data_IF_561140008701
#
_entry.id   IF_561140008701
#
_cell.length_a   1.000
_cell.length_b   1.000
_cell.length_c   1.000
_cell.angle_alpha   90.00
_cell.angle_beta   90.00
_cell.angle_gamma   90.00
#
_symmetry.space_group_name_H-M   'P 1'
#
loop_
_entity.id
_entity.type
_entity.pdbx_description
1 polymer ?
#
# COMPACT_ATOMS: atom_id res chain seq x y z
N UNK A 1 -3.38 -3.40 -20.80
CA UNK A 1 -2.54 -2.58 -21.31
C UNK A 1 -2.15 -3.47 -22.81
N UNK A 2 -1.05 -4.93 -22.25
CA UNK A 2 -0.94 -5.40 -23.63
C UNK A 2 -1.84 -6.13 -24.59
N UNK A 3 -3.10 -5.74 -23.80
CA UNK A 3 -4.52 -6.45 -24.91
C UNK A 3 -4.19 -5.56 -26.25
N UNK A 4 -3.91 -4.70 -26.70
CA UNK A 4 -3.82 -3.77 -27.80
C UNK A 4 -2.86 -4.31 -28.92
N UNK A 5 -2.17 -5.42 -28.24
CA UNK A 5 -0.80 -5.58 -29.03
C UNK A 5 -0.80 -7.53 -29.16
N UNK A 6 -2.78 -7.62 -28.82
CA UNK A 6 -3.52 -9.04 -28.83
C UNK A 6 -2.50 -10.34 -28.03
N UNK A 7 -2.00 -9.55 -26.81
CA UNK A 7 -1.56 -10.22 -25.67
C UNK A 7 -2.42 -10.18 -24.62
N UNK A 8 -3.23 -11.05 -24.47
CA UNK A 8 -4.45 -11.52 -23.14
C UNK A 8 -3.51 -12.23 -22.01
N UNK A 9 -3.73 -11.45 -21.05
CA UNK A 9 -2.98 -12.00 -19.50
C UNK A 9 -4.49 -12.99 -18.89
N UNK A 10 -5.85 -13.05 -19.76
CA UNK A 10 -6.74 -13.51 -18.65
C UNK A 10 -6.84 -14.61 -17.99
N UNK A 11 -6.13 -15.66 -18.68
CA UNK A 11 -5.27 -16.91 -18.38
C UNK A 11 -4.90 -17.33 -16.95
N UNK A 12 -3.85 -15.86 -16.72
CA UNK A 12 -2.96 -16.57 -15.59
C UNK A 12 -3.78 -16.77 -14.13
N UNK A 13 -4.56 -16.97 -13.94
CA UNK A 13 -5.47 -17.22 -12.54
C UNK A 13 -5.89 -18.30 -13.10
N UNK A 14 -6.52 -18.98 -13.83
CA UNK A 14 -7.05 -20.34 -13.47
C UNK A 14 -5.64 -21.46 -14.00
N UNK A 15 -4.55 -20.43 -14.74
CA UNK A 15 -3.23 -21.52 -14.91
C UNK A 15 -2.17 -21.69 -13.97
N UNK A 16 -2.17 -20.58 -13.23
CA UNK A 16 -0.89 -20.45 -11.73
C UNK A 16 -1.80 -20.42 -10.58
N UNK A 17 -3.34 -20.44 -11.03
CA UNK A 17 -3.98 -20.53 -9.60
C UNK A 17 -4.26 -18.89 -8.42
N UNK A 18 -3.55 -18.44 -9.43
CA UNK A 18 -4.22 -17.03 -8.47
C UNK A 18 -5.38 -16.56 -8.89
N UNK A 19 -5.85 -15.15 -7.53
CA UNK A 19 -6.87 -14.70 -7.75
C UNK A 19 -6.72 -13.33 -8.84
N UNK A 20 -7.44 -13.56 -10.25
CA UNK A 20 -7.71 -12.43 -10.97
C UNK A 20 -8.86 -11.99 -11.19
N UNK A 21 -9.15 -11.04 -11.97
CA UNK A 21 -10.01 -10.09 -12.25
C UNK A 21 -10.32 -10.96 -13.59
N UNK A 22 -11.90 -11.16 -13.50
CA UNK A 22 -12.80 -11.30 -15.21
C UNK A 22 -11.99 -10.41 -15.73
N UNK A 23 -11.95 -11.02 -17.65
CA UNK A 23 -11.23 -10.49 -18.44
C UNK A 23 -10.44 -9.55 -18.25
N UNK A 24 -9.00 -9.95 -17.23
CA UNK A 24 -7.53 -9.30 -17.07
C UNK A 24 -7.98 -7.70 -16.79
N UNK A 25 -9.23 -7.44 -16.16
CA UNK A 25 -9.43 -6.05 -16.14
C UNK A 25 -8.96 -5.56 -14.74
N UNK A 26 -8.61 -3.93 -14.88
CA UNK A 26 -7.10 -3.10 -13.69
C UNK A 26 -8.18 -3.32 -12.48
N UNK A 27 -9.55 -3.20 -12.86
CA UNK A 27 -10.48 -3.17 -11.47
C UNK A 27 -11.26 -4.12 -11.62
N UNK A 28 -11.80 -5.04 -11.36
CA UNK A 28 -12.93 -5.78 -11.28
C UNK A 28 -13.25 -6.75 -10.39
N UNK A 29 -13.53 -7.64 -9.94
CA UNK A 29 -14.46 -8.48 -9.04
C UNK A 29 -13.47 -9.38 -8.01
N UNK A 30 -12.09 -9.21 -8.42
CA UNK A 30 -11.42 -9.75 -7.37
C UNK A 30 -10.52 -8.23 -6.58
N UNK A 31 -9.96 -7.62 -7.29
CA UNK A 31 -9.50 -6.37 -6.48
C UNK A 31 -9.49 -5.20 -7.21
N UNK A 32 -9.77 -4.02 -6.37
CA UNK A 32 -9.75 -2.58 -7.35
C UNK A 32 -8.80 -1.22 -6.46
N UNK A 33 -7.74 -1.33 -7.16
CA UNK A 33 -7.16 0.18 -6.74
C UNK A 33 -7.25 1.45 -7.37
N UNK A 34 -7.79 2.08 -6.33
CA UNK A 34 -8.14 3.39 -6.46
C UNK A 34 -7.07 4.65 -6.42
N UNK A 35 -6.19 5.00 -6.93
CA UNK A 35 -5.00 5.90 -6.96
C UNK A 35 -5.31 6.92 -6.80
N UNK A 36 -4.74 7.74 -6.00
CA UNK A 36 -5.32 9.12 -5.23
C UNK A 36 -6.50 9.93 -5.49
N UNK A 37 -7.65 8.96 -4.81
CA UNK A 37 -9.20 8.85 -4.99
C UNK A 37 -9.86 10.51 -4.16
N UNK A 38 -10.58 10.83 -5.10
CA UNK A 38 -10.97 11.99 -4.26
C UNK A 38 -10.37 13.19 -4.14
N UNK A 39 -10.50 14.29 -3.46
CA UNK A 39 -9.29 15.47 -3.51
C UNK A 39 -8.45 15.40 -2.33
N UNK A 40 -7.62 14.66 -1.84
CA UNK A 40 -6.82 14.96 -1.03
C UNK A 40 -6.24 16.52 -0.98
N UNK A 41 -6.14 17.07 0.11
CA UNK A 41 -5.01 18.27 -0.06
C UNK A 41 -3.93 17.34 -0.48
N UNK A 42 -2.90 17.93 -0.83
CA UNK A 42 -1.75 17.68 -1.94
C UNK A 42 -1.13 18.69 -2.39
N UNK A 43 0.51 18.61 -2.43
CA UNK A 43 1.22 20.03 -2.74
C UNK A 43 1.75 18.86 -4.12
N UNK A 44 1.34 19.12 -5.01
CA UNK A 44 1.61 18.67 -6.40
C UNK A 44 2.59 19.37 -7.15
N UNK A 45 3.05 18.86 -8.12
CA UNK A 45 4.63 19.76 -8.31
C UNK A 45 3.92 19.72 -10.45
N UNK A 46 4.23 20.99 -10.76
CA UNK A 46 3.37 20.89 -12.57
C UNK A 46 5.00 20.54 -12.74
N UNK A 47 4.82 19.54 -13.67
CA UNK A 47 5.73 19.06 -15.00
C UNK A 47 6.61 20.27 -15.67
N UNK A 48 6.05 20.65 -16.04
CA UNK A 48 6.32 22.18 -17.08
C UNK A 48 7.63 22.67 -16.35
N UNK A 49 7.29 22.94 -14.80
CA UNK A 49 7.94 24.47 -13.92
C UNK A 49 8.78 23.40 -12.76
N UNK A 50 8.49 22.77 -12.44
CA UNK A 50 9.18 22.09 -11.37
C UNK A 50 8.33 23.00 -10.15
N UNK A 51 7.44 23.72 -10.36
CA UNK A 51 6.23 24.27 -8.96
C UNK A 51 5.72 23.92 -8.24
N UNK A 52 5.42 24.17 -7.11
CA UNK A 52 4.61 23.36 -6.29
C UNK A 52 3.41 23.87 -6.67
N UNK A 53 1.91 23.26 -6.51
CA UNK A 53 0.63 24.02 -6.88
C UNK A 53 -0.30 23.24 -5.09
N UNK A 54 -0.86 23.93 -5.12
CA UNK A 54 -1.53 23.05 -3.19
C UNK A 54 -2.60 22.87 -4.57
N UNK A 55 -3.08 21.70 -4.28
CA UNK A 55 -4.89 20.49 -4.46
C UNK A 55 -5.58 21.18 -2.86
N UNK A 56 -6.91 21.30 -3.20
CA UNK A 56 -7.91 21.58 -1.82
C UNK A 56 -6.63 21.51 -0.52
N UNK A 57 -6.28 23.06 -0.69
CA UNK A 57 -5.38 23.94 0.57
C UNK A 57 -4.16 23.22 0.40
N UNK A 58 -3.68 21.69 0.05
CA UNK A 58 -2.30 21.57 -0.01
C UNK A 58 -1.75 20.71 1.40
N UNK A 59 -2.22 21.27 2.51
CA UNK A 59 -1.83 20.36 3.39
C UNK A 59 -3.62 19.68 4.10
N UNK A 60 -3.41 18.98 5.05
CA UNK A 60 -4.79 18.63 5.76
C UNK A 60 -5.91 19.62 6.86
N UNK A 61 -5.36 20.38 7.28
CA UNK A 61 -5.92 21.20 8.09
C UNK A 61 -6.03 22.76 7.15
N UNK A 62 -5.69 22.57 6.00
CA UNK A 62 -6.56 23.54 5.59
C UNK A 62 -6.85 22.89 3.99
N UNK A 63 -7.60 21.79 4.11
CA UNK A 63 -8.45 21.02 3.14
C UNK A 63 -9.78 21.40 3.29
N UNK A 64 -10.83 21.25 2.54
CA UNK A 64 -12.17 21.00 2.47
C UNK A 64 -12.56 19.61 2.33
N UNK A 65 -12.93 18.90 3.36
CA UNK A 65 -12.96 17.67 3.82
C UNK A 65 -14.50 17.02 2.63
N UNK A 66 -15.48 17.96 2.99
CA UNK A 66 -16.47 17.58 2.26
C UNK A 66 -16.52 17.54 0.97
N UNK A 67 -15.59 18.49 0.13
CA UNK A 67 -15.25 18.31 -1.03
C UNK A 67 -14.27 17.26 -1.80
N UNK A 68 -13.97 16.78 -0.56
CA UNK A 68 -13.34 15.55 -1.26
C UNK A 68 -13.81 14.06 -1.06
N UNK A 69 -15.05 14.12 0.20
CA UNK A 69 -16.05 12.93 0.27
C UNK A 69 -16.96 12.84 -0.95
N UNK A 70 -17.07 14.58 -1.79
CA UNK A 70 -18.32 14.28 -2.97
C UNK A 70 -17.39 13.97 -3.91
N UNK A 71 -16.12 14.15 -3.70
CA UNK A 71 -15.12 13.51 -5.42
C UNK A 71 -14.90 11.92 -5.38
N UNK A 72 -14.85 12.25 -4.03
CA UNK A 72 -14.32 10.31 -3.45
C UNK A 72 -15.69 9.02 -3.55
N UNK A 73 -16.86 9.88 -3.62
CA UNK A 73 -17.82 9.23 -3.99
C UNK A 73 -18.05 9.10 -5.66
N UNK A 74 -17.80 9.87 -6.45
CA UNK A 74 -17.79 9.90 -7.94
C UNK A 74 -16.83 9.00 -8.48
N UNK A 75 -15.68 9.16 -8.03
CA UNK A 75 -14.63 7.92 -8.15
C UNK A 75 -14.65 6.47 -7.96
N UNK A 76 -15.74 6.78 -6.80
CA UNK A 76 -16.20 4.82 -6.41
C UNK A 76 -16.79 4.74 -7.81
N UNK A 77 -17.85 5.49 -8.13
CA UNK A 77 -19.06 5.18 -8.91
C UNK A 77 -18.58 4.97 -10.07
N UNK A 78 -17.37 5.28 -10.81
CA UNK A 78 -17.06 5.26 -11.94
C UNK A 78 -15.69 4.27 -12.07
N UNK A 79 -15.15 3.78 -10.98
CA UNK A 79 -13.71 3.12 -11.41
C UNK A 79 -14.68 1.64 -10.35
N UNK A 80 -14.84 1.47 -9.34
CA UNK A 80 -15.67 0.41 -9.07
C UNK A 80 -17.14 -0.08 -9.05
N UNK A 81 -18.06 -0.33 -10.03
CA UNK A 81 -19.09 0.11 -10.72
C UNK A 81 -19.95 -0.86 -10.43
N UNK A 82 -19.50 -1.90 -9.76
CA UNK A 82 -20.52 -3.40 -9.35
C UNK A 82 -20.60 -2.14 -7.69
N UNK A 83 -22.06 -2.01 -7.61
CA UNK A 83 -22.28 -1.77 -5.90
C UNK A 83 -22.14 -2.84 -5.01
N UNK A 84 -22.13 -4.29 -5.45
CA UNK A 84 -22.34 -5.47 -4.46
C UNK A 84 -20.72 -5.65 -4.73
N UNK A 85 -19.69 -5.36 -4.98
CA UNK A 85 -18.27 -5.28 -4.93
C UNK A 85 -17.98 -6.09 -3.87
N UNK A 86 -17.20 -7.40 -3.92
CA UNK A 86 -17.13 -8.14 -2.84
C UNK A 86 -15.34 -8.40 -2.40
N UNK A 87 -14.46 -7.82 -3.72
CA UNK A 87 -13.10 -8.26 -3.53
C UNK A 87 -12.59 -7.21 -2.41
N UNK A 88 -11.06 -7.40 -2.75
CA UNK A 88 -10.23 -6.24 -2.56
C UNK A 88 -10.34 -5.24 -2.71
N UNK A 89 -10.51 -3.62 -1.97
CA UNK A 89 -10.41 -2.17 -1.60
C UNK A 89 -9.49 -1.99 -1.63
N UNK A 90 -8.43 -1.21 -2.65
CA UNK A 90 -7.00 -0.20 -2.52
C UNK A 90 -7.34 0.97 -2.70
N UNK A 91 -6.94 1.75 -1.04
CA UNK A 91 -7.01 3.09 -1.21
C UNK A 91 -5.51 3.09 -1.50
N UNK A 92 -5.19 3.50 -2.50
CA UNK A 92 -3.42 4.49 -2.71
C UNK A 92 -3.25 6.17 -2.72
N UNK A 93 -3.07 6.15 -1.55
CA UNK A 93 -2.47 7.82 -1.47
C UNK A 93 -1.50 8.00 -0.53
N UNK A 94 -0.16 8.58 -0.86
CA UNK A 94 0.68 8.46 -0.85
C UNK A 94 1.19 9.78 -0.94
N UNK A 95 0.31 11.35 -0.96
CA UNK A 95 0.74 12.19 -1.09
C UNK A 95 1.55 12.90 0.07
N UNK A 96 0.79 12.46 1.26
CA UNK A 96 1.41 12.82 2.99
C UNK A 96 1.10 11.46 3.90
N UNK A 97 2.09 11.64 5.10
CA UNK A 97 1.80 10.50 6.13
C UNK A 97 0.97 11.32 7.07
N UNK A 98 0.04 10.36 7.94
CA UNK A 98 -0.26 10.98 9.33
C UNK A 98 0.21 11.37 10.05
N UNK A 99 0.86 10.82 10.72
CA UNK A 99 2.24 11.18 11.43
C UNK A 99 2.93 12.42 11.23
N UNK A 100 3.29 13.31 11.29
CA UNK A 100 3.94 14.98 10.83
C UNK A 100 5.28 14.45 10.74
N UNK A 101 5.63 14.24 12.02
CA UNK A 101 7.54 13.36 11.72
C UNK A 101 7.59 12.83 10.88
N UNK A 102 7.01 11.84 10.39
CA UNK A 102 7.04 10.79 8.68
C UNK A 102 6.94 11.43 7.79
N UNK A 103 6.73 12.94 7.64
CA UNK A 103 6.81 13.69 6.29
C UNK A 103 8.31 13.80 6.10
N UNK A 104 8.98 12.99 6.36
CA UNK A 104 10.45 13.46 5.67
C UNK A 104 10.51 13.16 3.87
N UNK A 105 12.11 13.57 3.70
CA UNK A 105 12.70 13.53 2.24
C UNK A 105 11.71 14.15 1.25
N UNK A 106 11.33 13.77 0.00
CA UNK A 106 10.14 14.54 -0.76
C UNK A 106 8.62 14.75 -0.08
N UNK A 107 8.27 14.77 0.72
CA UNK A 107 7.92 15.08 2.16
C UNK A 107 7.69 16.22 2.74
N UNK A 108 8.83 16.67 3.34
CA UNK A 108 9.24 18.39 3.62
C UNK A 108 8.57 19.04 3.41
N UNK A 109 8.04 19.27 2.30
CA UNK A 109 7.12 20.71 1.72
C UNK A 109 5.81 20.67 2.91
N UNK A 110 5.35 19.96 3.37
CA UNK A 110 4.13 19.68 3.51
C UNK A 110 4.50 20.05 5.27
N UNK A 111 5.56 19.66 5.75
CA UNK A 111 6.08 20.10 7.13
C UNK A 111 6.46 21.99 7.13
N UNK A 112 7.31 22.60 5.89
CA UNK A 112 7.26 23.96 5.85
C UNK A 112 6.23 24.33 5.27
N UNK A 113 5.05 23.57 4.93
CA UNK A 113 4.01 24.46 4.65
C UNK A 113 3.15 24.84 6.21
N UNK A 114 2.67 23.61 6.79
CA UNK A 114 2.06 23.67 7.82
C UNK A 114 3.02 24.54 9.06
N UNK A 115 4.43 24.66 9.19
CA UNK A 115 5.14 25.53 9.84
C UNK A 115 5.03 27.35 9.45
N UNK A 116 4.79 27.53 8.01
CA UNK A 116 4.56 28.84 7.58
C UNK A 116 3.05 29.20 7.73
N UNK A 117 2.39 28.33 7.70
CA UNK A 117 0.95 28.82 8.23
C UNK A 117 0.84 29.13 9.42
N UNK A 118 1.25 28.32 10.45
CA UNK A 118 1.27 28.51 12.34
C UNK A 118 1.89 29.94 12.38
N UNK A 119 3.13 30.47 11.52
CA UNK A 119 3.88 31.30 11.96
C UNK A 119 3.04 32.37 11.47
N UNK A 120 2.28 32.53 10.12
CA UNK A 120 1.57 33.69 10.02
C UNK A 120 0.21 33.67 10.75
N UNK A 121 -0.60 32.76 11.38
CA UNK A 121 -1.26 32.69 11.87
C UNK A 121 -1.02 33.36 13.24
N UNK A 122 0.21 32.98 13.89
CA UNK A 122 0.86 33.29 15.09
C UNK A 122 2.44 34.29 15.09
N UNK A 123 2.37 35.34 14.82
CA UNK A 123 3.70 35.34 14.47
C UNK A 123 5.15 36.05 15.72
N UNK A 124 4.03 35.95 16.56
CA UNK A 124 4.66 36.39 18.33
C UNK A 124 4.96 34.98 18.81
N UNK A 125 4.71 34.02 18.63
CA UNK A 125 5.00 32.57 19.31
C UNK A 125 6.11 31.88 18.95
N UNK A 126 6.72 31.46 19.82
CA UNK A 126 7.87 30.61 19.94
C UNK A 126 8.10 29.54 18.47
N UNK A 127 9.39 29.09 18.25
CA UNK A 127 9.39 27.96 16.97
C UNK A 127 9.11 26.67 17.48
N UNK A 128 8.80 26.15 19.12
CA UNK A 128 8.65 25.16 19.73
C UNK A 128 7.15 25.36 20.17
N UNK A 129 6.57 26.12 19.91
CA UNK A 129 5.10 26.08 19.99
C UNK A 129 4.82 26.13 18.74
N UNK A 130 5.00 26.48 17.48
CA UNK A 130 4.92 26.85 16.43
C UNK A 130 4.81 25.45 15.51
N UNK A 131 5.54 24.28 15.66
CA UNK A 131 6.07 22.64 15.77
C UNK A 131 4.81 22.67 16.22
N UNK A 132 4.60 22.46 17.55
CA UNK A 132 3.82 21.76 18.33
C UNK A 132 2.14 21.95 17.68
N UNK A 133 2.06 23.28 17.38
CA UNK A 133 0.72 23.64 16.51
C UNK A 133 0.01 22.97 15.42
N UNK A 134 1.64 23.00 14.55
CA UNK A 134 1.21 22.61 13.22
C UNK A 134 1.42 20.84 13.25
N UNK A 135 2.35 20.51 14.62
CA UNK A 135 1.71 18.72 13.82
C UNK A 135 0.17 18.83 14.69
N UNK A 136 -0.18 19.02 15.78
CA UNK A 136 -1.35 19.21 16.23
C UNK A 136 -2.31 19.30 14.93
N UNK A 137 -2.56 20.40 14.22
CA UNK A 137 -3.45 20.51 13.32
C UNK A 137 -3.55 19.63 12.19
N UNK A 138 -1.93 19.31 11.84
CA UNK A 138 -1.93 18.45 10.33
C UNK A 138 -2.44 17.01 10.55
N UNK A 139 -1.82 16.60 12.46
CA UNK A 139 -2.52 15.23 12.43
C UNK A 139 -3.95 14.99 12.35
N UNK A 140 -4.17 15.90 13.42
CA UNK A 140 -5.79 15.94 13.49
C UNK A 140 -6.26 15.61 12.39
N UNK A 141 -6.23 16.67 11.29
CA UNK A 141 -7.09 16.69 10.15
C UNK A 141 -6.58 15.34 9.06
N UNK A 142 -5.40 15.54 9.21
CA UNK A 142 -5.26 14.47 8.50
C UNK A 142 -5.34 13.24 8.71
N UNK A 143 -5.67 12.66 10.09
CA UNK A 143 -6.43 11.27 10.41
C UNK A 143 -8.45 11.86 9.72
N UNK A 144 -8.55 12.67 10.10
CA UNK A 144 -10.17 12.86 9.92
C UNK A 144 -10.45 12.82 8.59
N UNK A 145 -9.22 13.51 7.18
CA UNK A 145 -9.53 13.00 5.83
C UNK A 145 -9.20 11.53 5.79
N UNK A 146 -8.70 10.98 6.42
CA UNK A 146 -8.37 8.93 6.21
C UNK A 146 -9.26 8.65 6.64
N UNK A 147 -9.62 8.92 7.87
CA UNK A 147 -10.67 7.57 8.58
C UNK A 147 -12.10 8.23 7.83
N UNK A 148 -12.72 9.37 7.19
CA UNK A 148 -13.74 9.74 6.78
C UNK A 148 -14.11 8.91 4.85
N UNK A 149 -12.56 9.21 4.69
CA UNK A 149 -12.63 8.30 3.63
C UNK A 149 -12.30 6.81 3.26
N UNK A 150 -12.29 5.94 4.56
CA UNK A 150 -11.75 4.56 4.78
C UNK A 150 -13.51 4.11 4.72
N UNK A 151 -14.04 5.12 5.85
CA UNK A 151 -15.69 4.76 6.21
C UNK A 151 -16.60 4.77 5.28
N UNK A 152 -16.32 6.11 4.47
CA UNK A 152 -17.50 5.90 3.12
C UNK A 152 -16.86 4.89 2.13
N UNK A 153 -15.14 4.74 1.94
CA UNK A 153 -15.24 3.01 0.92
C UNK A 153 -16.27 2.12 1.69
N UNK A 154 -16.22 1.99 2.57
CA UNK A 154 -17.17 0.48 3.23
C UNK A 154 -18.62 1.05 3.08
N UNK A 155 -19.19 2.19 3.30
CA UNK A 155 -20.02 2.79 2.92
C UNK A 155 -20.76 2.12 1.58
N UNK A 156 -20.03 2.71 0.84
CA UNK A 156 -20.51 2.52 -0.70
C UNK A 156 -20.39 1.31 -0.94
N UNK A 157 -19.45 0.18 -0.89
CA UNK A 157 -19.01 -1.14 -1.16
C UNK A 157 -19.03 -1.69 0.03
N UNK A 158 -20.01 -1.98 0.77
CA UNK A 158 -20.12 -2.88 2.40
C UNK A 158 -19.79 -3.84 1.89
N UNK A 159 -19.94 -4.80 1.16
CA UNK A 159 -19.14 -6.55 1.00
C UNK A 159 -17.57 -6.48 0.68
N UNK A 160 -17.01 -5.45 0.45
CA UNK A 160 -15.52 -5.26 0.01
C UNK A 160 -14.77 -5.32 1.22
N UNK A 161 -13.66 -5.74 0.93
CA UNK A 161 -12.48 -5.69 2.43
C UNK A 161 -11.55 -4.32 1.66
N UNK A 162 -11.75 -3.26 2.70
CA UNK A 162 -10.76 -2.05 2.50
C UNK A 162 -9.42 -1.87 3.35
N UNK A 163 -8.76 -1.24 2.94
CA UNK A 163 -7.51 -0.62 3.71
C UNK A 163 -6.74 0.27 2.66
N UNK A 164 -5.41 1.18 3.53
CA UNK A 164 -4.77 1.59 2.77
C UNK A 164 -3.51 1.21 1.86
N UNK A 165 -2.78 1.17 1.08
CA UNK A 165 -1.81 0.56 0.75
C UNK A 165 -0.70 1.20 1.51
N UNK A 166 0.49 0.49 1.67
CA UNK A 166 1.93 1.01 2.06
C UNK A 166 1.61 0.88 3.89
N UNK A 167 0.82 0.74 4.69
CA UNK A 167 0.65 0.91 5.87
C UNK A 167 0.37 -0.36 6.64
N UNK A 168 1.28 -0.61 7.72
CA UNK A 168 1.49 0.38 8.34
C UNK A 168 2.92 0.51 7.67
N UNK A 169 3.47 1.61 7.75
CA UNK A 169 5.11 1.71 7.31
C UNK A 169 6.26 1.16 8.45
N UNK A 170 7.26 0.92 8.06
CA UNK A 170 8.55 0.44 8.95
C UNK A 170 10.06 1.12 8.65
N UNK A 171 9.94 1.44 7.42
CA UNK A 171 11.47 2.28 7.20
C UNK A 171 12.48 1.65 7.55
N UNK A 172 12.62 0.16 7.45
CA UNK A 172 13.24 -0.98 8.10
C UNK A 172 14.63 -0.73 6.60
N UNK A 173 15.93 -0.96 6.78
CA UNK A 173 16.76 -1.49 5.94
C UNK A 173 16.84 0.29 4.72
N UNK A 174 16.24 1.33 5.28
CA UNK A 174 17.06 2.40 4.45
C UNK A 174 18.53 3.03 4.38
N UNK A 175 19.55 2.77 5.51
CA UNK A 175 20.79 2.73 5.55
C UNK A 175 21.60 2.92 4.50
N UNK A 176 21.11 2.89 2.92
CA UNK A 176 22.17 2.75 1.91
C UNK A 176 22.87 1.45 2.19
N UNK A 177 24.07 1.39 1.00
CA UNK A 177 24.49 0.08 0.91
C UNK A 177 25.83 -0.01 2.04
N UNK A 178 26.49 0.95 2.82
CA UNK A 178 27.08 0.47 4.05
C UNK A 178 26.40 -0.36 5.20
N UNK A 179 26.96 -1.15 5.58
CA UNK A 179 26.41 -2.20 6.46
C UNK A 179 25.96 -1.32 8.25
N UNK A 180 26.32 -0.33 7.99
CA UNK A 180 26.20 0.02 9.62
C UNK A 180 24.70 0.92 9.95
N UNK A 181 23.93 1.02 8.70
CA UNK A 181 22.58 1.91 8.89
C UNK A 181 21.75 0.62 8.35
N UNK A 182 21.63 -0.61 8.42
CA UNK A 182 20.59 -1.58 8.08
C UNK A 182 20.27 -2.74 9.20
N UNK A 183 18.98 -1.89 9.71
CA UNK A 183 17.92 -2.81 10.73
C UNK A 183 17.06 -3.43 10.25
N UNK A 184 16.79 -4.54 10.67
CA UNK A 184 15.44 -5.52 10.35
C UNK A 184 14.22 -4.65 10.56
N UNK A 185 14.61 -4.51 11.76
CA UNK A 185 12.97 -4.10 12.70
C UNK A 185 12.54 -2.73 12.67
N UNK A 186 11.57 -2.56 12.33
CA UNK A 186 11.36 -1.07 12.49
C UNK A 186 11.70 -0.35 14.08
N UNK A 187 11.92 0.65 13.84
CA UNK A 187 12.37 1.23 14.80
C UNK A 187 11.41 1.68 15.96
N UNK A 188 11.93 1.95 17.19
CA UNK A 188 10.97 1.97 18.55
C UNK A 188 10.20 3.51 18.04
N UNK A 189 10.35 4.35 17.89
CA UNK A 189 9.76 5.29 17.55
C UNK A 189 8.64 4.95 16.53
N UNK A 190 8.91 4.29 15.35
CA UNK A 190 8.19 4.00 13.95
C UNK A 190 7.00 2.98 14.47
N UNK A 191 7.26 1.92 15.98
CA UNK A 191 6.31 1.09 16.37
C UNK A 191 5.39 2.30 17.50
N UNK A 192 5.91 3.23 17.64
CA UNK A 192 4.90 4.03 19.03
C UNK A 192 3.81 4.45 17.99
N UNK A 193 4.53 5.33 17.01
CA UNK A 193 4.12 6.15 15.66
C UNK A 193 2.31 5.02 15.47
N UNK A 194 2.96 4.18 15.01
CA UNK A 194 2.27 3.00 14.28
C UNK A 194 0.85 2.81 15.66
N UNK A 195 1.36 3.13 16.92
CA UNK A 195 0.91 2.57 17.80
C UNK A 195 -0.44 3.56 18.43
N UNK A 196 0.16 5.05 17.08
CA UNK A 196 -0.96 6.29 17.53
C UNK A 196 -1.71 6.02 16.45
N UNK A 197 -1.48 5.57 15.56
CA UNK A 197 -2.47 5.41 14.52
C UNK A 197 -3.41 4.01 13.89
N UNK A 198 -3.41 3.74 15.45
CA UNK A 198 -4.26 2.58 15.23
C UNK A 198 -5.68 2.24 15.10
N UNK A 199 -6.34 3.44 15.44
CA UNK A 199 -7.35 4.08 14.42
C UNK A 199 -7.85 3.62 13.07
N UNK A 200 -6.40 3.69 12.32
CA UNK A 200 -6.65 3.44 10.58
C UNK A 200 -7.15 1.68 10.62
N UNK A 201 -6.26 1.05 11.21
CA UNK A 201 -6.19 -0.41 11.34
C UNK A 201 -7.27 -0.96 12.16
N UNK A 202 -8.03 -0.24 13.19
CA UNK A 202 -9.43 -0.82 13.49
C UNK A 202 -10.48 -0.91 12.74
N UNK A 203 -10.41 0.32 11.84
CA UNK A 203 -11.29 0.50 10.82
C UNK A 203 -11.12 0.20 9.51
N UNK A 204 -9.92 -0.84 9.59
CA UNK A 204 -9.64 -1.50 8.02
C UNK A 204 -9.99 -3.05 7.96
N UNK A 205 -9.97 -3.34 7.28
CA UNK A 205 -10.76 -4.85 6.63
C UNK A 205 -9.11 -5.93 5.95
N UNK A 206 -8.44 -5.17 5.96
CA UNK A 206 -6.96 -5.08 5.53
C UNK A 206 -5.80 -4.50 5.37
N UNK A 207 -4.29 -5.10 6.17
CA UNK A 207 -3.81 -4.24 6.30
C UNK A 207 -2.24 -4.36 5.03
N UNK A 208 -2.35 -3.39 4.62
CA UNK A 208 -1.18 -3.72 3.19
C UNK A 208 0.01 -3.03 2.69
N UNK A 209 1.12 -3.82 3.65
CA UNK A 209 2.37 -3.39 4.04
C UNK A 209 3.42 -3.82 2.31
N UNK A 210 3.82 -2.22 1.97
CA UNK A 210 4.68 -2.84 1.19
C UNK A 210 5.83 -3.65 1.10
N UNK A 211 6.45 -4.35 0.86
CA UNK A 211 7.50 -5.24 0.91
C UNK A 211 8.74 -5.12 -0.79
N UNK A 212 8.38 -4.46 -1.23
CA UNK A 212 8.83 -3.68 -2.74
C UNK A 212 10.56 -3.99 -2.28
N UNK A 213 11.15 -4.90 -3.01
CA UNK A 213 12.65 -5.31 -3.25
C UNK A 213 13.70 -4.58 -4.02
N UNK A 214 14.85 -4.28 -3.56
CA UNK A 214 15.93 -3.19 -4.06
C UNK A 214 16.98 -4.53 -4.11
N UNK A 215 17.67 -3.59 -6.02
CA UNK A 215 18.43 -5.06 -6.20
C UNK A 215 20.14 -4.65 -5.38
N UNK A 216 20.31 -3.55 -5.30
CA UNK A 216 21.56 -2.95 -4.24
C UNK A 216 21.33 -3.66 -2.70
N UNK A 217 20.13 -3.98 -2.23
CA UNK A 217 20.72 -5.10 -1.41
C UNK A 217 20.74 -6.60 -1.51
N UNK A 218 21.87 -6.89 -0.62
CA UNK A 218 22.11 -8.16 -0.64
C UNK A 218 20.98 -9.40 -0.36
N UNK A 219 20.89 -10.90 -0.96
CA UNK A 219 19.76 -11.17 -0.56
C UNK A 219 19.16 -11.42 0.59
N UNK A 220 19.97 -11.62 1.76
CA UNK A 220 19.57 -12.02 3.15
C UNK A 220 18.72 -10.52 3.97
N UNK A 221 19.36 -9.15 3.04
CA UNK A 221 18.97 -7.72 3.46
C UNK A 221 17.36 -7.95 3.01
N UNK A 222 17.60 -8.46 1.52
CA UNK A 222 15.79 -8.78 1.20
C UNK A 222 14.84 -9.04 2.32
N UNK A 223 15.15 -10.52 2.42
CA UNK A 223 14.37 -11.31 3.88
C UNK A 223 14.46 -10.71 4.57
N UNK A 224 15.24 -9.64 5.74
CA UNK A 224 15.27 -8.55 7.01
C UNK A 224 14.08 -7.50 6.27
N UNK A 225 14.01 -6.95 5.47
CA UNK A 225 13.52 -6.30 4.86
C UNK A 225 11.79 -6.11 4.91
N UNK A 226 11.78 -7.59 4.45
CA UNK A 226 10.35 -8.02 4.45
C UNK A 226 9.90 -8.75 5.92
N UNK A 227 10.92 -9.62 6.83
CA UNK A 227 10.16 -9.73 7.98
C UNK A 227 10.17 -8.69 8.85
N UNK A 228 10.75 -7.56 8.51
CA UNK A 228 10.68 -6.51 9.69
C UNK A 228 9.64 -5.81 9.41
N UNK A 229 8.77 -5.68 8.06
CA UNK A 229 7.66 -5.01 7.85
C UNK A 229 6.57 -5.70 7.58
N UNK A 230 6.80 -6.85 7.57
CA UNK A 230 5.16 -8.20 7.62
C UNK A 230 5.29 -8.34 9.01
N UNK A 231 6.52 -8.60 10.42
CA UNK A 231 6.25 -8.43 11.54
C UNK A 231 5.50 -7.41 12.28
N UNK A 232 5.75 -6.41 11.87
CA UNK A 232 5.02 -4.85 12.05
C UNK A 232 3.44 -4.96 11.83
N UNK A 233 3.28 -4.86 9.90
CA UNK A 233 1.70 -5.53 10.02
C UNK A 233 0.91 -5.98 10.91
N UNK A 234 1.36 -7.63 11.15
CA UNK A 234 0.61 -8.71 11.82
C UNK A 234 0.70 -8.13 13.41
N UNK A 235 1.67 -7.24 14.21
CA UNK A 235 1.30 -6.66 15.24
C UNK A 235 0.55 -5.78 15.55
N UNK A 236 0.28 -5.20 14.09
CA UNK A 236 -0.85 -4.07 14.13
C UNK A 236 -2.22 -4.89 13.65
N UNK A 237 -2.24 -5.53 13.06
CA UNK A 237 -3.80 -6.52 12.87
C UNK A 237 -4.19 -6.99 13.92
N UNK A 238 -3.17 -7.70 15.11
CA UNK A 238 -3.56 -8.24 16.03
C UNK A 238 -4.16 -7.45 17.32
N UNK A 239 -3.32 -5.86 17.06
CA UNK A 239 -3.76 -4.89 18.15
C UNK A 239 -4.83 -4.33 17.72
N UNK A 240 -5.60 -4.49 16.34
CA UNK A 240 -6.10 -3.73 16.10
C UNK A 240 -7.90 -4.19 16.98
N UNK A 241 -8.71 -3.31 17.02
CA UNK A 241 -10.00 -3.30 17.82
C UNK A 241 -11.26 -3.64 16.75
N UNK A 242 -10.97 -4.96 16.11
CA UNK A 242 -11.82 -5.37 14.71
C UNK A 242 -12.23 -6.83 14.76
N UNK A 243 -13.08 -6.95 14.80
CA UNK A 243 -13.69 -8.60 14.35
C UNK A 243 -14.45 -8.64 12.99
N UNK A 244 -13.84 -9.18 12.48
CA UNK A 244 -12.60 -10.26 12.27
C UNK A 244 -11.50 -9.18 12.66
N UNK A 245 -10.28 -9.73 13.12
CA UNK A 245 -9.39 -9.06 12.81
C UNK A 245 -8.85 -8.65 11.48
N UNK A 246 -8.10 -8.11 10.76
CA UNK A 246 -7.94 -7.66 9.90
C UNK A 246 -6.83 -8.50 8.95
N UNK A 247 -6.74 -8.83 8.02
CA UNK A 247 -5.57 -9.59 7.27
C UNK A 247 -4.74 -8.72 7.08
N UNK A 248 -3.76 -9.53 6.71
CA UNK A 248 -2.54 -8.43 6.04
C UNK A 248 -1.57 -9.22 4.71
N UNK A 249 -2.21 -8.67 3.98
CA UNK A 249 -1.79 -8.83 1.85
C UNK A 249 -0.80 -7.85 1.92
N UNK A 250 0.49 -8.91 1.53
CA UNK A 250 1.93 -7.89 1.31
C UNK A 250 1.84 -7.63 -0.12
N UNK A 251 2.28 -6.20 -0.34
CA UNK A 251 2.51 -5.74 -1.56
C UNK A 251 3.82 -6.34 -2.28
N UNK A 252 3.79 -6.59 -3.32
CA UNK A 252 4.92 -7.11 -3.54
C UNK A 252 4.55 -6.40 -5.40
N UNK A 253 6.26 -6.15 -5.82
CA UNK A 253 6.56 -6.07 -7.43
C UNK A 253 7.52 -7.18 -7.75
N UNK A 254 6.90 -7.17 -9.15
CA UNK A 254 7.68 -8.37 -10.06
C UNK A 254 8.90 -7.85 -10.43
N UNK A 255 9.28 -6.87 -10.24
CA UNK A 255 10.62 -6.20 -10.32
C UNK A 255 11.47 -5.45 -8.98
N UNK A 256 12.83 -5.29 -9.57
CA UNK A 256 13.62 -4.48 -7.91
C UNK A 256 13.13 -2.97 -8.38
N UNK A 257 12.63 -2.05 -7.13
CA UNK A 257 12.45 -0.28 -7.64
C UNK A 257 13.51 -0.05 -7.86
N UNK A 258 14.69 -0.34 -7.52
CA UNK A 258 15.77 0.61 -8.09
C UNK A 258 16.34 0.25 -9.54
N UNK A 259 16.04 -0.86 -9.76
CA UNK A 259 16.90 -1.08 -11.10
C UNK A 259 15.43 -1.21 -12.33
N UNK A 260 14.38 -2.03 -12.10
CA UNK A 260 13.05 -2.39 -12.96
C UNK A 260 13.79 -3.64 -13.89
N UNK A 261 14.54 -4.50 -13.02
CA UNK A 261 14.65 -5.87 -13.38
C UNK A 261 14.07 -6.80 -12.88
N UNK A 262 13.46 -7.49 -13.76
CA UNK A 262 12.72 -8.49 -13.22
C UNK A 262 13.40 -9.53 -11.66
N UNK A 263 12.33 -9.78 -10.92
CA UNK A 263 13.14 -10.56 -9.26
C UNK A 263 13.54 -12.05 -10.10
N UNK A 264 14.66 -12.42 -9.64
CA UNK A 264 15.32 -13.50 -9.56
C UNK A 264 14.26 -14.52 -9.15
N UNK A 265 14.29 -16.02 -9.60
CA UNK A 265 13.62 -17.23 -9.10
C UNK A 265 13.97 -17.47 -7.23
N UNK A 266 15.49 -17.09 -7.03
CA UNK A 266 15.48 -17.11 -5.20
C UNK A 266 15.12 -16.19 -5.16
N UNK A 267 15.22 -15.20 -4.93
CA UNK A 267 14.52 -13.45 -4.70
C UNK A 267 12.97 -13.95 -5.08
N UNK A 268 12.27 -14.75 -5.68
CA UNK A 268 10.99 -14.60 -5.56
C UNK A 268 10.64 -15.94 -4.05
N UNK A 269 11.20 -16.68 -4.78
CA UNK A 269 11.39 -18.29 -2.99
C UNK A 269 11.17 -17.64 -2.11
N UNK A 270 12.46 -17.18 -1.97
CA UNK A 270 12.67 -16.55 -0.56
C UNK A 270 12.35 -15.28 0.05
N UNK A 271 11.47 -14.24 -0.54
CA UNK A 271 10.24 -13.02 -0.81
C UNK A 271 9.05 -14.03 -0.08
N UNK A 272 8.32 -15.00 -0.56
CA UNK A 272 7.02 -14.99 -0.67
C UNK A 272 7.45 -16.54 0.26
N UNK A 273 8.36 -17.20 1.02
CA UNK A 273 8.46 -17.98 1.82
C UNK A 273 8.99 -16.81 3.48
N UNK A 274 9.45 -15.66 3.15
CA UNK A 274 9.40 -15.08 4.32
C UNK A 274 7.93 -14.29 4.50
N UNK A 275 7.26 -13.59 3.40
CA UNK A 275 6.14 -13.01 3.71
C UNK A 275 5.08 -14.38 4.11
N UNK A 276 4.78 -15.50 4.35
CA UNK A 276 4.15 -16.49 4.94
C UNK A 276 4.76 -16.70 6.33
N UNK A 277 6.08 -17.04 6.49
CA UNK A 277 6.37 -17.29 7.63
C UNK A 277 6.09 -16.38 8.67
N UNK A 278 6.30 -15.31 8.80
CA UNK A 278 5.88 -13.69 9.30
C UNK A 278 4.61 -13.38 9.33
N UNK A 279 3.71 -14.03 9.04
CA UNK A 279 2.29 -14.34 8.79
C UNK A 279 1.38 -13.22 8.15
N UNK A 280 2.17 -13.21 6.53
CA UNK A 280 1.03 -12.71 5.79
C UNK A 280 0.31 -13.42 5.38
N UNK A 281 -0.98 -13.40 5.34
CA UNK A 281 -2.32 -13.78 4.65
C UNK A 281 -2.46 -14.22 3.16
N UNK A 282 -1.51 -13.69 2.47
CA UNK A 282 -1.82 -13.31 0.71
C UNK A 282 -0.92 -12.16 0.76
N UNK A 283 -0.48 -12.10 -0.92
CA UNK A 283 0.54 -11.62 -1.97
C UNK A 283 -0.30 -10.63 -2.71
N UNK A 284 -0.38 -9.75 -2.53
CA UNK A 284 -0.33 -8.56 -3.62
C UNK A 284 0.55 -8.01 -5.01
N UNK A 285 0.56 -8.71 -6.21
CA UNK A 285 1.20 -8.66 -6.80
C UNK A 285 1.35 -7.12 -7.92
N UNK A 286 2.00 -6.32 -7.75
CA UNK A 286 1.92 -4.94 -8.26
C UNK A 286 2.69 -4.63 -9.36
N UNK A 287 2.22 -4.21 -10.76
CA UNK A 287 2.65 -3.56 -11.78
C UNK A 287 2.56 -2.16 -11.84
N UNK A 288 3.78 -1.64 -12.31
CA UNK A 288 3.26 -0.31 -12.75
C UNK A 288 2.75 0.01 -14.56
N UNK A 289 2.23 0.57 -14.82
CA UNK A 289 1.81 0.85 -16.34
C UNK A 289 2.95 1.25 -17.36
N UNK A 290 4.05 1.72 -16.90
CA UNK A 290 5.24 2.36 -17.37
C UNK A 290 6.23 0.72 -17.74
N UNK A 291 5.63 -0.27 -17.21
CA UNK A 291 6.66 -1.76 -16.91
C UNK A 291 5.93 -2.53 -18.44
N UNK A 292 4.98 -1.71 -18.58
CA UNK A 292 4.10 -2.25 -19.82
C UNK A 292 3.49 -1.46 -20.79
N UNK A 293 4.22 -1.03 -20.95
CA UNK A 293 3.58 0.55 -22.03
C UNK A 293 3.84 0.32 -23.30
N UNK A 294 5.05 -0.81 -23.93
CA UNK A 294 4.80 -0.54 -25.37
C UNK A 294 4.76 -2.66 -25.21
N UNK A 295 5.21 -3.22 -26.80
CA UNK A 295 4.99 -4.16 -26.96
C UNK A 295 5.96 -4.88 -26.88
N UNK A 296 7.13 -4.70 -26.51
CA UNK A 296 8.62 -5.55 -26.54
C UNK A 296 8.35 -5.82 -24.74
N UNK A 297 8.21 -4.75 -24.24
CA UNK A 297 7.78 -5.11 -22.82
C UNK A 297 6.51 -6.17 -22.38
N UNK A 298 5.97 -5.62 -23.03
CA UNK A 298 4.90 -6.99 -22.73
C UNK A 298 5.19 -8.67 -23.36
N UNK A 299 5.66 -8.22 -24.28
CA UNK A 299 6.23 -9.58 -24.84
C UNK A 299 7.01 -10.13 -23.73
N UNK A 300 8.26 -9.34 -23.32
CA UNK A 300 9.20 -9.60 -21.65
C UNK A 300 8.82 -10.05 -21.01
N UNK A 301 7.44 -9.01 -20.25
CA UNK A 301 6.52 -9.92 -19.22
C UNK A 301 6.05 -11.08 -19.45
N UNK A 302 5.34 -11.27 -20.54
CA UNK A 302 4.52 -12.76 -20.95
C UNK A 302 6.10 -13.93 -20.69
N UNK A 303 6.99 -13.73 -21.48
CA UNK A 303 8.42 -14.56 -20.96
C UNK A 303 8.83 -15.09 -19.68
N UNK A 304 8.63 -13.78 -18.89
CA UNK A 304 9.28 -13.97 -17.64
C UNK A 304 7.80 -14.62 -16.84
N UNK A 305 6.65 -14.34 -17.13
CA UNK A 305 5.14 -15.00 -16.70
C UNK A 305 5.96 -16.54 -16.59
N UNK A 306 5.60 -16.92 -18.25
CA UNK A 306 5.70 -18.11 -18.60
C UNK A 306 6.74 -19.39 -18.26
N UNK A 307 8.28 -18.22 -17.68
CA UNK A 307 9.15 -19.19 -17.66
C UNK A 307 9.30 -19.02 -16.22
N UNK A 308 8.98 -18.38 -15.33
CA UNK A 308 9.72 -17.74 -14.22
C UNK A 308 8.54 -17.31 -13.00
N UNK A 309 7.80 -16.47 -13.38
CA UNK A 309 7.01 -16.21 -12.32
C UNK A 309 5.78 -17.27 -12.11
N UNK A 310 5.27 -17.39 -12.96
CA UNK A 310 3.87 -18.34 -13.19
C UNK A 310 4.45 -19.69 -12.78
N UNK A 311 5.51 -20.41 -12.95
CA UNK A 311 5.17 -21.78 -12.44
C UNK A 311 5.82 -22.03 -10.92
N UNK A 312 6.25 -20.77 -10.09
CA UNK A 312 6.59 -20.18 -8.77
C UNK A 312 5.67 -19.80 -8.24
N UNK A 313 4.40 -19.50 -8.52
CA UNK A 313 2.87 -18.96 -7.89
C UNK A 313 2.22 -20.55 -7.92
N UNK A 314 2.50 -21.17 -8.73
CA UNK A 314 1.94 -22.09 -9.15
C UNK A 314 2.53 -23.52 -7.92
N UNK A 315 3.85 -23.70 -8.19
CA UNK A 315 4.36 -24.04 -6.87
C UNK A 315 4.51 -23.37 -5.58
N UNK A 316 4.07 -22.86 -5.40
CA UNK A 316 3.50 -22.11 -3.89
C UNK A 316 1.87 -22.45 -4.15
N UNK A 317 1.48 -22.94 -4.37
CA UNK A 317 -0.03 -23.92 -4.12
C UNK A 317 0.31 -25.42 -3.68
N UNK A 318 1.22 -26.07 -4.46
CA UNK A 318 1.55 -27.38 -4.03
C UNK A 318 2.30 -27.45 -2.73
N UNK A 319 3.62 -26.77 -2.78
CA UNK A 319 4.23 -26.81 -1.43
C UNK A 319 3.58 -26.00 -0.20
N UNK A 320 2.00 -25.78 -0.31
CA UNK A 320 0.82 -26.22 0.51
C UNK A 320 -0.03 -26.33 1.33
N UNK A 321 -0.34 -27.22 0.10
CA UNK A 321 -1.87 -28.38 0.36
C UNK A 321 -0.91 -29.40 1.26
N UNK A 322 0.26 -29.91 1.72
CA UNK A 322 0.84 -30.12 2.57
C UNK A 322 0.35 -30.46 3.92
N UNK A 323 -0.02 -28.99 4.30
CA UNK A 323 -0.45 -28.76 5.74
C UNK A 323 -2.37 -28.95 6.00
N UNK A 324 -2.69 -28.58 4.84
CA UNK A 324 -4.44 -28.30 4.93
C UNK A 324 -4.78 -30.15 5.50
N UNK A 325 -5.67 -29.94 6.86
CA UNK A 325 -6.64 -30.41 7.38
C UNK A 325 -6.84 -31.64 6.84
N UNK A 326 -6.34 -32.83 7.69
CA UNK A 326 -7.62 -34.03 7.51
C UNK A 326 -9.17 -33.34 8.53
N UNK A 327 -10.13 -33.53 8.09
CA UNK A 327 -11.26 -33.04 7.81
C UNK A 327 -11.50 -33.55 9.70
N UNK A 328 -12.02 -32.19 10.41
CA UNK A 328 -12.70 -31.70 11.06
C UNK A 328 -14.38 -32.23 10.57
N UNK A 329 -14.39 -33.57 10.91
CA UNK A 329 -15.96 -33.91 10.65
C UNK A 329 -17.23 -32.96 11.47
N UNK A 330 -18.34 -32.18 11.17
CA UNK A 330 -18.91 -31.67 11.32
C UNK A 330 -19.94 -32.40 12.02
N UNK A 331 -20.30 -32.71 13.38
CA UNK A 331 -21.45 -33.52 13.55
C UNK A 331 -22.82 -32.77 12.90
N UNK A 332 -24.09 -33.29 12.37
CA UNK A 332 -25.27 -33.18 11.68
C UNK A 332 -26.19 -33.19 13.31
N UNK A 333 -26.70 -31.98 13.83
CA UNK A 333 -27.99 -31.82 13.98
C UNK A 333 -28.49 -30.49 13.84
#
# INVERSE_FOLDING_TARGET
>A
MCNQYQMNFASIGPTYGVYQNGNDSFRGDAIAILYDPGKFPALLEKSSTRVLYKRNGGVPQEGNLTEHLDIFRKHMDELVTDEEFSGVGVIDFESWRPIFRQNFGSLQPYKDLSMKIEKQRHPNLPPKWLEAEATRRFESTGREFMAQTLLLARQLRPRASWGYYAFPYCFNMNGGSTSNGQKEDCSAEVQRENDRIQWLFDDSDIIFPSVYLREKLGAGDRIKLIRGRVKEAVRMARRANASPKPRVLTYIRYVYTDSIKYLTESDWINALNAMKQFGSDGVILWGSSYDLNNKEKCTSFKSYMDTTLGPILQSLQQRYIVESLKSRDYPVF
#
